data_IF_557850219826
#
_entry.id   IF_557850219826
#
_cell.length_a   1.000
_cell.length_b   1.000
_cell.length_c   1.000
_cell.angle_alpha   90.00
_cell.angle_beta   90.00
_cell.angle_gamma   90.00
#
_symmetry.space_group_name_H-M   'P 1'
#
loop_
_entity.id
_entity.type
_entity.pdbx_description
1 polymer ?
#
# COMPACT_ATOMS: atom_id res chain seq x y z
N UNK A 1 -8.99 0.20 -2.86
CA UNK A 1 -8.92 1.46 -3.00
C UNK A 1 -9.39 2.59 -1.66
N UNK A 2 -8.19 3.62 -1.13
CA UNK A 2 -8.64 4.02 -0.07
C UNK A 2 -9.09 5.46 0.02
N UNK A 3 -9.97 5.92 -1.32
CA UNK A 3 -10.36 6.58 -1.48
C UNK A 3 -11.86 6.80 -0.52
N UNK A 4 -12.12 7.92 -0.50
CA UNK A 4 -13.35 8.44 0.06
C UNK A 4 -13.81 9.97 -0.31
N UNK A 5 -14.74 10.16 -0.47
CA UNK A 5 -15.75 11.49 -0.98
C UNK A 5 -15.70 12.42 -0.46
N UNK A 6 -15.89 13.51 -1.04
CA UNK A 6 -15.59 14.88 -0.10
C UNK A 6 -16.94 14.82 0.67
N UNK A 7 -18.12 14.26 0.30
CA UNK A 7 -19.68 13.96 0.72
C UNK A 7 -19.57 13.11 1.67
N UNK A 8 -17.96 12.16 1.91
CA UNK A 8 -18.64 11.13 3.22
C UNK A 8 -18.34 9.49 2.69
N UNK A 9 -18.44 9.48 1.40
CA UNK A 9 -18.57 7.89 0.97
C UNK A 9 -17.37 7.57 0.92
N UNK A 10 -17.35 6.10 1.35
CA UNK A 10 -16.31 5.09 1.25
C UNK A 10 -16.42 4.32 -0.39
N UNK A 11 -15.37 4.74 -0.97
CA UNK A 11 -15.19 3.77 -2.04
C UNK A 11 -14.84 1.85 -1.62
N UNK A 12 -14.12 1.84 -0.20
CA UNK A 12 -13.92 0.63 0.13
C UNK A 12 -14.03 0.27 1.54
N UNK A 13 -13.72 -0.48 2.67
CA UNK A 13 -13.54 -0.47 3.73
C UNK A 13 -11.95 -1.57 3.91
N UNK A 14 -11.48 -1.39 5.55
CA UNK A 14 -10.68 -1.96 5.92
C UNK A 14 -10.86 -3.78 5.86
N UNK A 15 -12.35 -3.74 6.56
CA UNK A 15 -13.02 -5.23 6.58
C UNK A 15 -12.90 -5.97 4.68
N UNK A 16 -13.84 -5.04 4.29
CA UNK A 16 -13.81 -5.51 3.12
C UNK A 16 -12.45 -5.70 1.98
N UNK A 17 -11.28 -5.01 2.42
CA UNK A 17 -9.89 -4.63 2.02
C UNK A 17 -9.71 -6.03 2.10
N UNK A 18 -9.93 -6.34 3.63
CA UNK A 18 -8.96 -7.95 4.36
C UNK A 18 -9.67 -9.37 3.83
N UNK A 19 -11.02 -8.88 3.39
CA UNK A 19 -11.76 -10.04 2.42
C UNK A 19 -11.55 -9.99 1.02
N UNK A 20 -10.94 -9.15 0.69
CA UNK A 20 -10.08 -9.24 -1.09
C UNK A 20 -8.92 -9.36 -0.39
N UNK A 21 -8.35 -9.41 0.43
CA UNK A 21 -6.67 -9.67 0.55
C UNK A 21 -6.43 -11.36 0.92
N UNK A 22 -8.09 -11.88 1.60
CA UNK A 22 -7.46 -13.40 1.46
C UNK A 22 -7.93 -13.90 0.05
N UNK A 23 -9.05 -13.71 -0.66
CA UNK A 23 -9.27 -14.24 -1.84
C UNK A 23 -8.15 -14.07 -3.00
N UNK A 24 -7.04 -13.04 -2.84
CA UNK A 24 -6.16 -12.73 -3.95
C UNK A 24 -5.15 -13.31 -3.09
N UNK A 25 -4.72 -13.72 -1.92
CA UNK A 25 -3.97 -14.22 -1.45
C UNK A 25 -3.82 -16.07 -1.85
N UNK A 26 -5.17 -16.03 -1.42
CA UNK A 26 -5.12 -17.71 -1.81
C UNK A 26 -4.93 -18.01 -3.40
N UNK A 27 -5.55 -17.28 -4.30
CA UNK A 27 -5.15 -17.43 -5.41
C UNK A 27 -3.82 -17.51 -6.04
N UNK A 28 -3.05 -16.02 -5.78
CA UNK A 28 -1.82 -16.33 -5.91
C UNK A 28 -0.96 -17.65 -5.42
N UNK A 29 -1.00 -18.37 -4.31
CA UNK A 29 -0.49 -19.19 -3.14
C UNK A 29 -0.65 -20.32 -4.38
N UNK A 30 -1.97 -20.49 -5.05
CA UNK A 30 -1.88 -21.52 -5.80
C UNK A 30 -0.87 -21.67 -7.13
N UNK A 31 -0.18 -20.61 -7.44
CA UNK A 31 0.44 -20.42 -8.34
C UNK A 31 1.99 -20.62 -7.90
N UNK A 32 2.35 -20.03 -6.89
CA UNK A 32 3.52 -19.88 -6.34
C UNK A 32 3.90 -19.91 -4.69
N UNK A 33 4.48 -20.35 -4.15
CA UNK A 33 5.00 -20.14 -2.68
C UNK A 33 5.92 -18.78 -2.17
N UNK A 34 6.55 -18.58 -3.40
CA UNK A 34 6.77 -16.56 -3.64
C UNK A 34 6.07 -15.54 -3.43
N UNK A 35 5.26 -15.22 -2.23
CA UNK A 35 4.17 -13.77 -2.30
C UNK A 35 4.83 -13.01 -1.38
N UNK A 36 4.72 -12.27 -1.53
CA UNK A 36 4.83 -11.45 -0.46
C UNK A 36 3.91 -9.78 -0.57
N UNK A 37 3.75 -9.14 0.02
CA UNK A 37 2.72 -7.85 0.02
C UNK A 37 3.14 -7.05 0.55
N UNK A 38 3.26 -5.56 0.15
CA UNK A 38 3.23 -4.42 0.23
C UNK A 38 2.21 -3.43 1.06
N UNK A 39 2.55 -2.50 1.97
CA UNK A 39 1.76 -1.83 2.36
C UNK A 39 1.60 -0.78 1.45
N UNK A 40 0.59 0.34 1.79
CA UNK A 40 0.62 1.73 0.99
C UNK A 40 1.47 2.60 1.43
N UNK A 41 1.62 3.27 0.63
CA UNK A 41 2.54 4.91 0.73
C UNK A 41 1.74 5.73 1.35
N UNK A 42 2.24 6.90 1.96
CA UNK A 42 1.77 7.86 2.85
C UNK A 42 1.69 8.93 1.41
N UNK A 43 0.77 9.86 1.56
CA UNK A 43 0.48 10.98 0.88
C UNK A 43 0.73 12.42 0.91
N UNK A 44 0.75 13.18 0.53
CA UNK A 44 0.66 14.18 0.99
C UNK A 44 -0.87 15.18 0.57
N UNK A 45 -1.45 15.28 1.83
CA UNK A 45 -3.02 15.66 2.04
C UNK A 45 -2.88 17.32 1.31
N UNK A 46 -2.32 17.80 1.28
CA UNK A 46 -2.11 19.27 1.01
C UNK A 46 -2.60 19.13 -0.29
N UNK A 47 -2.50 18.01 -1.40
CA UNK A 47 -2.80 17.74 -2.80
C UNK A 47 -3.66 16.63 -2.87
N UNK A 48 -4.16 15.97 -1.79
CA UNK A 48 -5.09 14.40 -2.18
C UNK A 48 -6.36 15.01 -1.10
N UNK A 49 -6.68 15.99 -0.31
CA UNK A 49 -8.04 16.24 0.25
C UNK A 49 -8.10 17.59 0.25
N UNK A 50 -9.09 17.69 -0.86
CA UNK A 50 -9.45 16.83 -1.98
C UNK A 50 -8.26 16.73 -3.14
N UNK A 51 -8.15 16.34 -3.90
CA UNK A 51 -7.63 15.50 -4.81
C UNK A 51 -7.91 16.70 -6.03
N UNK A 52 -7.23 17.66 -6.07
CA UNK A 52 -7.41 18.91 -7.54
C UNK A 52 -8.07 18.44 -8.47
N UNK A 53 -7.83 17.51 -9.45
CA UNK A 53 -8.25 16.85 -10.74
C UNK A 53 -9.56 16.23 -10.72
N UNK A 54 -10.08 15.75 -9.59
CA UNK A 54 -11.08 14.77 -9.21
C UNK A 54 -12.22 15.28 -9.72
N UNK A 55 -12.88 15.17 -10.36
CA UNK A 55 -14.57 15.18 -11.20
C UNK A 55 -15.49 14.66 -10.54
N UNK A 56 -15.06 13.81 -9.40
CA UNK A 56 -15.98 13.09 -8.47
C UNK A 56 -15.61 13.44 -6.77
N UNK A 57 -14.62 14.40 -6.57
CA UNK A 57 -14.15 14.93 -5.22
C UNK A 57 -13.45 13.80 -4.29
N UNK A 58 -12.42 13.14 -4.92
CA UNK A 58 -12.01 12.11 -4.49
C UNK A 58 -10.72 12.52 -3.61
N UNK A 59 -10.72 11.82 -2.28
CA UNK A 59 -9.07 12.58 -1.37
C UNK A 59 -8.78 10.98 -0.68
N UNK A 60 -7.84 11.06 -0.22
CA UNK A 60 -6.89 10.34 -0.12
C UNK A 60 -6.62 11.40 1.32
N UNK A 61 -6.16 10.26 2.45
CA UNK A 61 -5.87 11.01 3.87
C UNK A 61 -4.40 9.90 4.48
N UNK A 62 -3.57 10.07 5.22
CA UNK A 62 -2.57 9.23 5.79
C UNK A 62 -3.20 8.36 6.79
N UNK A 63 -4.64 9.30 7.78
CA UNK A 63 -5.40 8.41 9.00
C UNK A 63 -5.69 7.27 8.15
N UNK A 64 -6.82 7.45 6.85
CA UNK A 64 -6.84 6.09 6.11
C UNK A 64 -6.26 5.27 5.41
N UNK A 65 -5.12 5.57 5.32
CA UNK A 65 -4.04 4.71 4.72
C UNK A 65 -3.52 3.85 5.60
N UNK A 66 -3.52 4.59 6.82
CA UNK A 66 -2.88 3.96 8.29
C UNK A 66 -4.30 2.60 8.27
N UNK A 67 -5.28 2.91 8.33
CA UNK A 67 -6.40 1.80 8.64
C UNK A 67 -6.23 0.56 8.07
N UNK A 68 -6.01 0.58 6.66
CA UNK A 68 -5.74 0.00 5.83
C UNK A 68 -4.75 -0.79 5.90
N UNK A 69 -3.28 -0.05 6.05
CA UNK A 69 -1.98 -0.47 6.33
C UNK A 69 -1.85 -1.45 7.81
N UNK A 70 -2.67 -0.66 8.84
CA UNK A 70 -2.85 -1.94 10.03
C UNK A 70 -3.63 -3.56 9.67
N UNK A 71 -4.91 -3.24 9.18
CA UNK A 71 -5.63 -4.36 8.22
C UNK A 71 -5.19 -5.45 7.39
N UNK A 72 -3.94 -4.95 6.63
CA UNK A 72 -3.15 -5.76 5.82
C UNK A 72 -1.87 -6.27 7.46
N UNK A 73 -1.38 -5.72 7.74
CA UNK A 73 -0.03 -6.20 8.85
C UNK A 73 -0.95 -7.14 9.42
N UNK A 74 -2.21 -6.88 10.05
CA UNK A 74 -2.85 -8.15 10.68
C UNK A 74 -2.99 -8.94 10.02
N UNK A 75 -3.72 -9.40 9.06
CA UNK A 75 -3.61 -10.10 7.95
C UNK A 75 -2.28 -10.96 7.82
N UNK A 76 -1.50 -10.54 7.20
CA UNK A 76 0.13 -11.04 7.52
C UNK A 76 0.62 -11.70 8.47
N UNK A 77 0.85 -11.17 9.71
CA UNK A 77 0.90 -11.86 10.99
C UNK A 77 0.53 -12.97 11.39
N UNK A 78 -1.36 -12.59 11.18
CA UNK A 78 -2.13 -13.69 11.27
C UNK A 78 -2.01 -15.17 10.39
N UNK A 79 -1.72 -14.57 9.00
CA UNK A 79 -1.50 -15.74 8.05
C UNK A 79 -0.13 -16.46 7.56
N UNK A 80 1.06 -16.00 8.55
CA UNK A 80 2.20 -15.92 8.50
C UNK A 80 3.03 -15.59 6.79
N UNK A 81 2.47 -14.52 6.16
CA UNK A 81 2.39 -14.05 4.98
C UNK A 81 3.77 -12.92 4.84
N UNK A 82 4.56 -13.09 4.50
CA UNK A 82 5.58 -12.10 4.68
C UNK A 82 5.05 -10.28 4.08
N UNK A 83 5.29 -9.17 4.35
CA UNK A 83 4.83 -8.12 4.55
C UNK A 83 6.26 -7.27 4.72
N UNK A 84 6.55 -6.90 3.03
CA UNK A 84 7.39 -5.41 2.67
C UNK A 84 7.11 -4.24 3.65
N UNK A 85 7.35 -3.38 4.65
CA UNK A 85 7.15 -2.41 5.17
C UNK A 85 7.71 -1.24 4.19
N UNK A 86 6.92 -0.84 3.06
CA UNK A 86 7.34 0.48 2.57
C UNK A 86 7.15 1.49 3.01
N UNK A 87 5.76 1.72 3.51
CA UNK A 87 5.22 2.77 4.20
C UNK A 87 6.00 3.45 4.87
N UNK A 88 7.25 2.43 5.82
CA UNK A 88 8.13 2.78 6.65
C UNK A 88 9.09 3.40 6.60
N UNK A 89 9.53 3.11 4.99
CA UNK A 89 10.66 3.88 4.57
C UNK A 89 10.08 5.27 3.99
N UNK A 90 8.89 5.14 3.11
CA UNK A 90 8.64 6.39 3.11
C UNK A 90 8.82 7.66 3.61
N UNK A 91 7.92 7.35 4.98
CA UNK A 91 7.91 8.52 6.06
C UNK A 91 9.40 8.97 6.19
N UNK A 92 10.59 8.61 5.84
CA UNK A 92 12.14 8.86 5.94
C UNK A 92 12.25 9.60 5.34
N UNK A 93 11.65 10.35 4.39
CA UNK A 93 11.86 10.72 2.81
C UNK A 93 11.00 12.02 2.37
N UNK A 94 11.07 12.97 2.16
CA UNK A 94 10.31 14.16 1.69
C UNK A 94 10.57 14.15 0.21
N UNK A 95 9.78 14.44 -0.23
CA UNK A 95 9.62 15.26 -1.76
C UNK A 95 10.04 13.60 -2.78
N UNK A 96 9.23 12.32 -2.62
CA UNK A 96 9.14 11.47 -2.94
C UNK A 96 8.45 11.11 -3.94
N UNK A 97 6.97 12.01 -4.00
CA UNK A 97 5.68 11.84 -4.42
C UNK A 97 5.64 12.47 -5.86
N UNK A 98 4.93 12.25 -6.76
CA UNK A 98 5.24 13.08 -7.89
C UNK A 98 3.84 14.00 -8.05
N UNK A 99 2.56 13.54 -7.25
CA UNK A 99 1.92 14.76 -7.53
C UNK A 99 0.82 14.55 -5.95
N UNK A 100 1.53 14.07 -4.87
CA UNK A 100 1.20 14.17 -3.79
C UNK A 100 0.30 12.46 -3.56
N UNK A 101 0.38 11.63 -4.53
CA UNK A 101 -0.18 10.51 -4.42
C UNK A 101 0.60 9.57 -4.95
N UNK A 102 1.33 9.33 -6.24
CA UNK A 102 2.09 8.36 -6.74
C UNK A 102 3.49 8.93 -6.69
N UNK A 103 4.25 7.76 -5.86
CA UNK A 103 5.80 7.94 -5.90
C UNK A 103 6.57 8.47 -7.20
N UNK A 104 6.95 9.32 -6.88
CA UNK A 104 8.48 9.45 -8.30
C UNK A 104 9.54 9.03 -8.42
N UNK A 105 10.37 9.12 -9.22
CA UNK A 105 11.90 8.31 -9.27
C UNK A 105 12.49 8.09 -8.43
N UNK A 106 12.66 9.05 -7.17
CA UNK A 106 12.83 8.88 -6.00
C UNK A 106 12.22 7.57 -5.38
N UNK A 107 10.93 7.91 -4.96
CA UNK A 107 10.02 7.32 -4.30
C UNK A 107 9.80 5.71 -4.72
N UNK A 108 10.06 5.16 -6.44
CA UNK A 108 10.48 4.08 -7.28
C UNK A 108 11.08 3.13 -6.66
N UNK A 109 12.52 4.43 -6.79
CA UNK A 109 14.19 3.49 -6.38
C UNK A 109 13.85 3.00 -4.93
N UNK A 110 13.22 4.01 -3.96
CA UNK A 110 12.56 3.38 -2.45
C UNK A 110 12.23 2.25 -2.03
N UNK A 111 10.97 2.24 -3.21
CA UNK A 111 10.44 0.47 -3.79
C UNK A 111 11.21 -0.27 -4.15
N UNK A 112 12.26 -0.34 -4.89
CA UNK A 112 13.25 -1.25 -5.23
C UNK A 112 13.89 -1.66 -4.64
N UNK A 113 14.58 -0.67 -3.72
CA UNK A 113 15.89 -1.17 -2.70
C UNK A 113 14.84 -2.17 -1.33
N UNK A 114 13.77 -1.59 -0.89
CA UNK A 114 12.98 -2.49 -0.17
C UNK A 114 12.61 -4.02 -0.83
N UNK A 115 12.19 -3.69 -2.09
CA UNK A 115 11.54 -5.20 -2.69
C UNK A 115 12.72 -6.19 -2.99
N UNK A 116 13.61 -6.16 -3.11
CA UNK A 116 15.03 -6.42 -3.69
C UNK A 116 15.42 -7.88 -2.93
N UNK A 117 15.73 -7.00 -1.83
CA UNK A 117 16.11 -8.34 -0.63
C UNK A 117 15.22 -9.71 -0.75
N UNK A 118 13.91 -9.56 -0.78
CA UNK A 118 13.00 -10.83 -0.44
C UNK A 118 13.10 -11.40 -2.08
N UNK A 119 13.14 -10.36 -2.93
CA UNK A 119 12.87 -10.99 -4.48
C UNK A 119 14.80 -11.91 -4.71
N UNK A 120 15.55 -11.41 -4.13
CA UNK A 120 17.21 -12.15 -3.86
C UNK A 120 17.07 -13.53 -3.31
N UNK A 121 16.52 -13.26 -2.02
CA UNK A 121 16.61 -13.98 -1.25
C UNK A 121 15.64 -15.85 -1.77
N UNK A 122 14.44 -15.49 -2.61
CA UNK A 122 13.77 -16.53 -2.88
C UNK A 122 14.60 -17.14 -4.50
N UNK A 123 15.51 -16.18 -5.00
CA UNK A 123 16.20 -16.26 -6.38
C UNK A 123 17.24 -17.07 -6.02
N UNK A 124 18.06 -17.08 -5.08
CA UNK A 124 18.95 -17.48 -4.86
C UNK A 124 19.46 -17.81 -3.62
N UNK A 125 18.14 -18.15 -2.41
CA UNK A 125 18.76 -18.70 -1.20
C UNK A 125 18.56 -19.82 -1.14
N UNK A 126 19.84 -20.52 0.00
CA UNK A 126 19.90 -21.76 -0.14
C UNK A 126 18.54 -22.91 0.14
#
# INVERSE_FOLDING_TARGET
DTVFRAQGDFDSTPERYREELAILSQQARKLTPWVAFLNLCPVDEALTNPLPNSSTGKCYTNERIDKFNEALRDFCETNGLTLIDIHSQFIQHDNILADGLHPNSDGHQIIVESVLPTVESWLYGE
#
